data_IF_103498360935
#
_entry.id   IF_103498360935
#
_cell.length_a   1.000
_cell.length_b   1.000
_cell.length_c   1.000
_cell.angle_alpha   90.00
_cell.angle_beta   90.00
_cell.angle_gamma   90.00
#
_symmetry.space_group_name_H-M   'P 1'
#
loop_
_entity.id
_entity.type
_entity.pdbx_description
1 polymer ?
#
# COMPACT_ATOMS: atom_id res chain seq x y z
N UNK A 1 31.81 -4.70 -24.14
CA UNK A 1 30.80 -4.24 -24.76
C UNK A 1 29.95 -3.47 -24.38
N UNK A 2 29.93 -2.68 -25.36
CA UNK A 2 29.74 -1.21 -25.52
C UNK A 2 27.79 -0.76 -25.43
N UNK A 3 27.95 -0.13 -24.49
CA UNK A 3 26.01 0.31 -24.11
C UNK A 3 25.16 0.24 -25.09
N UNK A 4 24.36 -0.17 -25.74
CA UNK A 4 23.11 0.04 -26.18
C UNK A 4 22.83 1.90 -26.64
N UNK A 5 22.80 1.95 -27.86
CA UNK A 5 22.50 4.10 -27.80
C UNK A 5 21.05 4.18 -27.30
N UNK A 6 21.11 4.81 -25.99
CA UNK A 6 19.60 5.50 -24.77
C UNK A 6 19.05 6.62 -26.29
N UNK A 7 18.10 6.34 -26.31
CA UNK A 7 17.07 7.12 -27.31
C UNK A 7 16.24 8.06 -26.35
N UNK A 8 15.73 9.53 -26.54
CA UNK A 8 15.51 10.34 -25.37
C UNK A 8 13.58 10.23 -25.58
N UNK A 9 13.18 9.25 -25.60
CA UNK A 9 11.24 9.56 -26.21
C UNK A 9 10.84 10.11 -24.49
N UNK A 10 9.70 10.56 -25.19
CA UNK A 10 8.85 11.27 -24.56
C UNK A 10 8.33 11.05 -23.33
N UNK A 11 8.14 9.74 -22.48
CA UNK A 11 7.91 8.98 -21.76
C UNK A 11 6.98 9.89 -21.00
N UNK A 12 7.31 10.64 -19.95
CA UNK A 12 7.08 11.92 -18.94
C UNK A 12 5.72 13.07 -19.66
N UNK A 13 5.90 13.33 -20.45
CA UNK A 13 4.71 13.92 -21.61
C UNK A 13 3.89 13.51 -21.63
N UNK A 14 4.12 11.88 -22.18
CA UNK A 14 2.54 11.83 -22.80
C UNK A 14 2.08 11.03 -21.25
N UNK A 15 3.08 10.54 -20.63
CA UNK A 15 1.97 9.24 -19.86
C UNK A 15 1.84 10.03 -17.85
N UNK A 16 2.20 11.11 -18.02
CA UNK A 16 1.71 11.86 -16.48
C UNK A 16 0.23 11.37 -16.53
N UNK A 17 -0.74 11.64 -17.31
CA UNK A 17 -2.13 10.97 -16.68
C UNK A 17 -2.28 9.51 -15.86
N UNK A 18 -1.39 8.68 -16.26
CA UNK A 18 -1.40 7.18 -15.80
C UNK A 18 -0.76 7.77 -14.78
N UNK A 19 0.55 8.08 -14.67
CA UNK A 19 1.02 8.38 -13.30
C UNK A 19 0.11 9.15 -11.96
N UNK A 20 -0.44 9.92 -12.58
CA UNK A 20 -1.14 10.64 -11.36
C UNK A 20 -2.30 9.75 -10.98
N UNK A 21 -3.10 8.84 -11.92
CA UNK A 21 -3.56 8.13 -11.53
C UNK A 21 -3.29 6.85 -10.75
N UNK A 22 -2.17 5.98 -11.11
CA UNK A 22 -1.37 5.11 -10.05
C UNK A 22 -1.59 5.52 -8.98
N UNK A 23 -0.95 6.68 -8.88
CA UNK A 23 -0.29 7.30 -7.69
C UNK A 23 -1.89 7.71 -6.69
N UNK A 24 -2.91 8.07 -7.19
CA UNK A 24 -3.99 8.58 -6.47
C UNK A 24 -5.26 7.07 -6.23
N UNK A 25 -4.67 5.74 -7.24
CA UNK A 25 -5.31 4.49 -6.78
C UNK A 25 -4.21 4.34 -5.68
N UNK A 26 -3.36 4.21 -5.84
CA UNK A 26 -2.22 3.56 -4.86
C UNK A 26 -2.75 4.07 -3.49
N UNK A 27 -2.60 5.75 -3.30
CA UNK A 27 -2.91 6.16 -1.68
C UNK A 27 -4.22 5.62 -1.56
N UNK A 28 -5.55 5.69 -1.94
CA UNK A 28 -6.61 4.94 -2.00
C UNK A 28 -6.58 3.40 -1.49
N UNK A 29 -5.97 2.51 -2.28
CA UNK A 29 -5.68 1.18 -1.59
C UNK A 29 -5.04 1.23 -0.33
N UNK A 30 -3.80 1.88 -0.32
CA UNK A 30 -3.30 2.19 1.02
C UNK A 30 -3.75 2.87 2.17
N UNK A 31 -4.95 3.25 2.21
CA UNK A 31 -5.37 4.06 3.04
C UNK A 31 -6.83 2.86 3.44
N UNK A 32 -7.39 1.93 2.29
CA UNK A 32 -8.28 1.16 2.85
C UNK A 32 -7.74 -0.56 2.94
N UNK A 33 -6.49 -0.60 2.81
CA UNK A 33 -5.94 -1.71 3.36
C UNK A 33 -5.38 -1.32 5.10
N UNK A 34 -5.25 -0.15 5.32
CA UNK A 34 -4.80 -0.29 6.85
C UNK A 34 -6.29 -0.27 7.52
N UNK A 35 -7.53 0.11 6.95
CA UNK A 35 -8.68 0.14 7.56
C UNK A 35 -8.75 -1.16 7.41
N UNK A 36 -8.85 -2.22 6.90
CA UNK A 36 -9.25 -3.64 6.38
C UNK A 36 -8.57 -4.43 7.54
N UNK A 37 -6.93 -4.03 7.65
CA UNK A 37 -6.59 -4.68 8.27
C UNK A 37 -6.66 -4.78 10.25
N UNK A 38 -7.89 -4.08 10.41
CA UNK A 38 -8.03 -2.95 11.59
C UNK A 38 -9.54 -3.55 11.89
N UNK A 39 -9.85 -4.43 10.85
CA UNK A 39 -11.35 -5.07 11.45
C UNK A 39 -11.18 -6.13 11.93
N UNK A 40 -12.18 -6.50 12.65
CA UNK A 40 -12.61 -7.75 13.96
C UNK A 40 -12.24 -8.67 12.99
N UNK A 41 -12.39 -9.78 12.33
CA UNK A 41 -11.90 -10.37 11.89
C UNK A 41 -10.27 -10.82 11.50
N UNK A 42 -9.58 -9.41 11.19
CA UNK A 42 -7.64 -9.30 10.78
C UNK A 42 -7.42 -8.84 11.95
N UNK A 43 -7.71 -8.26 12.97
CA UNK A 43 -6.83 -7.43 13.72
C UNK A 43 -6.08 -8.62 14.47
N UNK A 44 -6.15 -9.49 14.86
CA UNK A 44 -5.86 -10.56 15.34
C UNK A 44 -4.91 -11.39 15.14
N UNK A 45 -5.19 -11.47 13.51
CA UNK A 45 -3.68 -11.95 12.40
C UNK A 45 -2.97 -11.75 13.25
N UNK A 46 -1.91 -12.64 13.38
CA UNK A 46 -0.64 -12.32 13.72
C UNK A 46 0.54 -12.24 12.36
N UNK A 47 -0.08 -12.10 11.45
CA UNK A 47 0.89 -11.80 10.15
C UNK A 47 0.41 -10.27 9.66
N UNK A 48 -0.34 -9.35 11.11
CA UNK A 48 -0.91 -8.01 10.73
C UNK A 48 0.56 -7.38 11.13
N UNK A 49 0.83 -6.17 10.22
CA UNK A 49 2.17 -5.53 10.53
C UNK A 49 2.13 -4.60 11.33
N UNK A 50 1.10 -4.63 12.68
CA UNK A 50 1.50 -4.20 13.92
C UNK A 50 2.03 -4.96 14.86
N UNK A 51 1.81 -6.40 14.56
CA UNK A 51 2.64 -6.98 15.62
C UNK A 51 4.37 -7.22 15.42
N UNK A 52 4.78 -6.73 14.05
CA UNK A 52 6.44 -6.26 13.99
C UNK A 52 6.54 -5.07 14.75
N UNK A 53 5.80 -4.20 14.73
CA UNK A 53 5.95 -2.78 15.70
C UNK A 53 5.50 -3.13 17.03
N UNK A 54 5.48 -4.43 17.82
CA UNK A 54 5.19 -4.49 19.02
C UNK A 54 3.66 -4.34 19.23
N UNK A 55 2.35 -4.48 18.51
CA UNK A 55 1.25 -4.61 19.18
C UNK A 55 0.87 -5.98 19.50
N UNK A 56 0.05 -6.12 20.94
CA UNK A 56 -0.48 -6.49 21.40
C UNK A 56 -2.04 -7.71 20.55
N UNK A 57 -2.27 -8.91 20.98
CA UNK A 57 -3.56 -9.00 21.01
C UNK A 57 -4.83 -8.09 21.16
N UNK A 58 -5.90 -7.88 20.99
CA UNK A 58 -6.87 -7.38 21.26
C UNK A 58 -8.22 -8.15 21.49
N UNK A 59 -8.42 -8.02 22.88
CA UNK A 59 -10.17 -8.60 23.29
C UNK A 59 -11.20 -8.25 22.71
N UNK A 60 -11.60 -8.44 22.00
CA UNK A 60 -13.11 -8.30 21.19
C UNK A 60 -14.33 -7.89 21.77
N UNK A 61 -14.51 -9.23 22.67
CA UNK A 61 -15.60 -9.27 23.58
C UNK A 61 -15.99 -8.25 24.63
N UNK A 62 -14.54 -7.41 25.06
CA UNK A 62 -14.05 -5.96 25.93
C UNK A 62 -14.22 -5.32 25.16
N UNK A 63 -14.79 -4.67 23.89
CA UNK A 63 -15.15 -3.36 23.65
C UNK A 63 -16.50 -3.50 23.60
N UNK A 64 -16.95 -2.23 24.49
CA UNK A 64 -18.22 -1.83 25.06
C UNK A 64 -19.32 -1.56 23.65
#
# INVERSE_FOLDING_TARGET
>A
MGSLPRYPFPVLKTYWPYAIGAGITYYLVYKGSIASANSDEFINDPRNPRFAKGGKYIDLDKRD
#
